data_IF_803510778105
#
_entry.id   IF_803510778105
#
_cell.length_a   1.000
_cell.length_b   1.000
_cell.length_c   1.000
_cell.angle_alpha   90.00
_cell.angle_beta   90.00
_cell.angle_gamma   90.00
#
_symmetry.space_group_name_H-M   'P 1'
#
loop_
_entity.id
_entity.type
_entity.pdbx_description
1 polymer ?
#
# COMPACT_ATOMS: atom_id res chain seq x y z
N UNK A 1 -33.97 -29.51 45.27
CA UNK A 1 -33.22 -29.65 44.25
C UNK A 1 -33.03 -29.35 42.50
N UNK A 2 -32.00 -28.10 42.52
CA UNK A 2 -32.34 -28.00 41.07
C UNK A 2 -30.68 -27.79 40.49
N UNK A 3 -30.43 -28.58 39.69
CA UNK A 3 -28.78 -29.06 39.10
C UNK A 3 -28.28 -27.69 38.72
N UNK A 4 -27.44 -26.88 39.08
CA UNK A 4 -26.47 -25.98 38.39
C UNK A 4 -25.91 -25.88 37.02
N UNK A 5 -26.74 -25.74 35.76
CA UNK A 5 -26.33 -25.39 34.97
C UNK A 5 -24.95 -24.68 34.51
N UNK A 6 -24.10 -25.00 34.81
CA UNK A 6 -22.84 -24.27 34.34
C UNK A 6 -22.95 -24.02 32.67
N UNK A 7 -23.11 -23.36 32.21
CA UNK A 7 -23.12 -23.11 30.65
C UNK A 7 -21.79 -23.32 30.26
N UNK A 8 -21.01 -24.36 29.52
CA UNK A 8 -20.26 -24.13 28.84
C UNK A 8 -19.98 -23.34 28.18
N UNK A 9 -18.83 -22.35 28.56
CA UNK A 9 -17.83 -21.66 27.39
C UNK A 9 -18.06 -22.26 26.48
N UNK A 10 -18.94 -21.82 25.13
CA UNK A 10 -18.41 -22.29 23.42
C UNK A 10 -17.44 -22.47 23.16
N UNK A 11 -16.72 -23.62 23.30
CA UNK A 11 -14.90 -23.75 23.22
C UNK A 11 -15.14 -23.20 21.39
N UNK A 12 -14.08 -22.03 20.98
CA UNK A 12 -14.20 -21.83 19.85
C UNK A 12 -13.06 -23.14 18.89
N UNK A 13 -13.61 -22.97 17.96
CA UNK A 13 -13.06 -24.28 16.75
C UNK A 13 -11.78 -24.42 16.44
N UNK A 14 -11.31 -23.39 16.79
CA UNK A 14 -9.84 -23.23 16.73
C UNK A 14 -8.97 -23.15 17.73
N UNK A 15 -7.81 -24.11 17.36
CA UNK A 15 -6.51 -23.77 18.30
C UNK A 15 -5.46 -22.72 18.25
N UNK A 16 -5.11 -23.00 19.88
CA UNK A 16 -4.26 -21.91 20.26
C UNK A 16 -3.15 -21.77 19.41
N UNK A 17 -2.44 -23.06 19.09
CA UNK A 17 -1.73 -23.15 17.95
C UNK A 17 -1.87 -22.48 16.62
N UNK A 18 -3.25 -22.75 16.06
CA UNK A 18 -3.55 -21.46 15.09
C UNK A 18 -3.37 -20.30 14.76
N UNK A 19 -4.21 -20.17 16.52
CA UNK A 19 -3.66 -18.76 16.59
C UNK A 19 -2.88 -17.75 16.45
N UNK A 20 -2.05 -18.42 17.14
CA UNK A 20 -0.21 -18.53 16.94
C UNK A 20 0.29 -18.45 16.08
N UNK A 21 0.57 -19.00 14.92
CA UNK A 21 0.72 -19.40 14.00
C UNK A 21 0.29 -18.56 12.97
N UNK A 22 -0.91 -17.54 12.85
CA UNK A 22 -1.55 -16.79 12.09
C UNK A 22 -0.86 -15.56 12.76
N UNK A 23 -0.61 -15.11 13.82
CA UNK A 23 0.00 -13.95 13.88
C UNK A 23 1.53 -14.11 14.11
N UNK A 24 2.21 -15.33 14.39
CA UNK A 24 3.48 -15.32 13.91
C UNK A 24 3.88 -15.20 12.30
N UNK A 25 2.72 -15.41 11.30
CA UNK A 25 2.50 -15.02 10.05
C UNK A 25 2.88 -13.40 9.77
N UNK A 26 1.39 -13.09 10.26
CA UNK A 26 1.92 -11.51 10.31
C UNK A 26 2.76 -10.89 10.57
N UNK A 27 3.89 -10.92 11.57
CA UNK A 27 4.66 -10.53 12.55
C UNK A 27 5.94 -10.71 11.06
N UNK A 28 6.18 -12.12 10.90
CA UNK A 28 7.28 -12.21 9.67
C UNK A 28 6.98 -11.45 8.23
N UNK A 29 5.71 -11.29 7.95
CA UNK A 29 5.15 -10.34 6.47
C UNK A 29 5.23 -9.51 6.61
N UNK A 30 5.38 -8.30 7.53
CA UNK A 30 4.66 -7.42 7.62
C UNK A 30 6.41 -6.48 8.40
N UNK A 31 7.04 -7.49 8.50
CA UNK A 31 8.68 -7.41 8.84
C UNK A 31 8.95 -7.07 10.36
N UNK A 32 8.44 -7.42 11.33
CA UNK A 32 8.39 -7.10 12.64
C UNK A 32 9.38 -8.03 13.29
N UNK A 33 10.95 -8.24 12.83
CA UNK A 33 11.86 -9.50 12.85
C UNK A 33 11.97 -9.65 14.66
N UNK A 34 12.30 -8.81 15.43
CA UNK A 34 12.59 -8.67 16.94
C UNK A 34 11.31 -9.24 17.62
N UNK A 35 10.36 -9.24 16.84
CA UNK A 35 8.61 -9.27 17.69
C UNK A 35 8.50 -10.90 17.54
N UNK A 36 8.73 -11.10 15.93
CA UNK A 36 8.65 -12.44 15.44
C UNK A 36 9.46 -13.47 16.15
N UNK A 37 11.13 -13.20 16.45
CA UNK A 37 12.02 -14.00 16.83
C UNK A 37 11.14 -14.39 18.25
N UNK A 38 11.17 -13.61 19.06
CA UNK A 38 10.74 -13.60 20.68
C UNK A 38 9.11 -14.04 20.97
N UNK A 39 8.45 -13.87 19.73
CA UNK A 39 7.25 -14.63 19.44
C UNK A 39 6.90 -16.13 19.18
N UNK A 40 7.83 -16.62 18.89
CA UNK A 40 7.97 -18.07 17.80
C UNK A 40 8.65 -18.50 19.45
N UNK A 41 9.93 -18.22 20.00
CA UNK A 41 10.65 -18.42 21.10
C UNK A 41 9.52 -18.89 22.42
N UNK A 42 8.55 -17.94 22.42
CA UNK A 42 7.85 -18.02 23.76
C UNK A 42 6.39 -19.00 23.38
N UNK A 43 5.74 -18.75 22.02
CA UNK A 43 4.56 -19.83 21.75
C UNK A 43 5.31 -20.91 21.59
N UNK A 44 6.98 -21.54 21.49
CA UNK A 44 7.31 -22.93 21.09
C UNK A 44 7.02 -23.22 19.69
N UNK A 45 6.95 -22.35 18.90
CA UNK A 45 6.69 -22.60 17.27
C UNK A 45 7.81 -22.11 16.70
N UNK A 46 8.03 -23.32 15.79
CA UNK A 46 9.49 -23.18 14.80
C UNK A 46 8.53 -22.46 13.19
N UNK A 47 9.61 -21.66 13.00
CA UNK A 47 8.80 -20.37 12.23
C UNK A 47 8.98 -21.42 10.35
N UNK A 48 7.88 -21.20 9.45
CA UNK A 48 8.00 -22.34 8.67
C UNK A 48 8.53 -21.50 7.08
N UNK A 49 8.46 -20.01 7.59
CA UNK A 49 8.67 -19.13 6.44
C UNK A 49 10.35 -18.66 7.53
N UNK A 50 11.36 -18.68 6.58
CA UNK A 50 12.50 -18.41 6.66
C UNK A 50 12.94 -16.79 7.39
N UNK A 51 13.12 -16.77 8.50
CA UNK A 51 13.47 -15.30 9.40
C UNK A 51 14.12 -14.54 8.03
N UNK A 52 15.31 -15.17 7.84
CA UNK A 52 16.24 -14.88 7.26
C UNK A 52 16.64 -13.52 6.21
N UNK A 53 15.51 -12.91 5.49
CA UNK A 53 15.76 -11.95 4.92
C UNK A 53 14.79 -11.50 5.20
N UNK A 54 14.20 -11.25 6.65
CA UNK A 54 13.45 -10.14 6.67
C UNK A 54 13.94 -8.84 7.18
N UNK A 55 15.31 -8.70 7.45
CA UNK A 55 15.63 -7.64 7.86
C UNK A 55 15.93 -6.87 6.51
N UNK A 56 16.54 -7.33 5.38
CA UNK A 56 16.62 -6.71 3.99
C UNK A 56 15.32 -6.15 3.63
N UNK A 57 14.56 -6.96 3.66
CA UNK A 57 12.98 -6.11 3.34
C UNK A 57 12.55 -5.52 4.12
N UNK A 58 13.07 -5.33 5.36
CA UNK A 58 12.65 -3.96 6.37
C UNK A 58 13.48 -2.71 5.98
N UNK A 59 14.61 -2.66 5.64
CA UNK A 59 15.83 -2.13 4.82
C UNK A 59 15.56 -1.86 3.55
N UNK A 60 15.23 -2.43 2.87
CA UNK A 60 14.47 -1.81 1.42
C UNK A 60 13.12 -1.06 1.49
N UNK A 61 12.19 -1.69 2.23
CA UNK A 61 11.23 -0.51 2.89
C UNK A 61 11.86 0.70 3.25
N UNK A 62 12.41 0.67 4.55
CA UNK A 62 12.93 1.88 5.18
C UNK A 62 13.40 3.02 4.11
N UNK A 63 14.32 2.37 2.91
CA UNK A 63 14.52 3.29 1.79
C UNK A 63 13.81 4.04 1.20
N UNK A 64 12.61 3.07 0.79
CA UNK A 64 11.44 3.48 -0.16
C UNK A 64 10.77 4.67 0.39
N UNK A 65 10.65 4.66 1.90
CA UNK A 65 9.90 5.49 2.43
C UNK A 65 10.46 6.97 2.53
N UNK A 66 12.48 6.84 2.63
CA UNK A 66 13.23 8.34 3.43
C UNK A 66 12.89 8.76 1.59
N UNK A 67 12.11 7.83 0.52
CA UNK A 67 12.62 8.57 -0.77
C UNK A 67 14.28 8.05 -1.53
N UNK A 68 14.95 7.35 -1.22
CA UNK A 68 16.08 6.89 -1.41
C UNK A 68 16.12 5.67 -2.14
N UNK A 69 15.42 5.85 -3.48
CA UNK A 69 15.10 5.02 -4.37
C UNK A 69 16.36 3.84 -5.19
N UNK A 70 17.45 4.80 -5.35
CA UNK A 70 18.10 4.59 -6.06
C UNK A 70 19.07 3.10 -5.12
N UNK A 71 19.00 3.60 -3.73
CA UNK A 71 19.75 2.58 -3.01
C UNK A 71 18.72 1.57 -2.40
N UNK A 72 17.40 1.38 -2.62
CA UNK A 72 16.49 0.82 -2.67
C UNK A 72 16.43 -0.33 -3.75
N UNK A 73 16.70 -0.03 -5.10
CA UNK A 73 17.00 -0.71 -6.01
C UNK A 73 17.91 -1.38 -6.24
N UNK A 74 19.07 -0.60 -5.55
CA UNK A 74 20.19 -1.71 -5.23
C UNK A 74 20.48 -2.91 -4.43
N UNK A 75 19.33 -2.26 -3.67
CA UNK A 75 19.26 -3.75 -2.10
C UNK A 75 18.11 -4.56 -2.91
N UNK A 76 17.43 -4.28 -3.87
CA UNK A 76 16.60 -4.99 -4.30
C UNK A 76 17.01 -6.16 -5.46
N UNK A 77 18.02 -5.67 -6.13
CA UNK A 77 18.94 -6.52 -7.02
C UNK A 77 19.89 -7.49 -6.05
N UNK A 78 20.61 -7.03 -4.91
CA UNK A 78 21.39 -7.88 -4.14
C UNK A 78 20.41 -9.03 -3.20
N UNK A 79 19.28 -8.93 -2.91
CA UNK A 79 18.16 -9.75 -2.73
C UNK A 79 17.91 -11.03 -3.49
N UNK A 80 17.38 -10.19 -4.54
CA UNK A 80 16.73 -11.03 -5.91
C UNK A 80 17.07 -10.64 -7.05
N UNK A 81 17.78 -10.63 -7.69
CA UNK A 81 18.28 -10.29 -9.22
C UNK A 81 17.81 -9.83 -10.51
N UNK A 82 16.99 -11.27 -10.04
CA UNK A 82 15.60 -11.06 -11.38
C UNK A 82 14.50 -10.65 -11.13
N UNK A 83 14.27 -9.74 -10.26
CA UNK A 83 12.69 -9.49 -9.60
C UNK A 83 12.29 -8.14 -10.82
N UNK A 84 13.65 -7.53 -10.42
CA UNK A 84 13.03 -6.34 -11.77
C UNK A 84 13.19 -6.84 -13.17
N UNK A 85 13.81 -7.73 -13.55
CA UNK A 85 13.60 -8.59 -15.33
C UNK A 85 12.28 -9.02 -15.55
N UNK A 86 11.73 -9.39 -14.41
CA UNK A 86 10.26 -10.47 -14.17
C UNK A 86 9.14 -9.66 -14.26
N UNK A 87 9.31 -8.58 -13.55
CA UNK A 87 8.42 -7.76 -13.56
C UNK A 87 9.04 -6.18 -13.78
N UNK A 88 8.73 -5.88 -14.79
CA UNK A 88 8.75 -4.63 -15.36
C UNK A 88 8.23 -3.56 -15.03
N UNK A 89 6.93 -3.55 -14.53
CA UNK A 89 5.58 -2.83 -14.18
C UNK A 89 6.49 -2.71 -12.58
N UNK A 90 6.68 -3.31 -11.96
CA UNK A 90 7.52 -2.98 -10.53
C UNK A 90 8.71 -1.89 -10.66
N UNK A 91 9.72 -2.37 -11.71
CA UNK A 91 10.64 -1.35 -12.18
C UNK A 91 10.40 -0.12 -12.58
N UNK A 92 9.02 -0.39 -13.34
CA UNK A 92 8.71 1.35 -13.63
C UNK A 92 8.11 2.11 -12.69
N UNK A 93 7.45 1.54 -11.69
CA UNK A 93 6.80 2.07 -10.96
C UNK A 93 8.29 2.25 -9.55
N UNK A 94 9.25 1.78 -9.24
CA UNK A 94 10.02 2.62 -8.84
C UNK A 94 11.15 3.80 -9.55
N UNK A 95 11.34 3.57 -10.88
CA UNK A 95 11.68 4.21 -11.74
C UNK A 95 10.56 5.69 -11.75
N UNK A 96 9.53 5.36 -11.77
CA UNK A 96 8.70 7.06 -11.56
C UNK A 96 8.84 7.54 -10.35
N UNK A 97 8.88 6.79 -8.88
CA UNK A 97 8.46 7.35 -7.80
C UNK A 97 10.40 8.00 -7.91
N UNK A 98 11.01 7.62 -8.51
CA UNK A 98 12.55 7.97 -7.82
C UNK A 98 12.60 9.86 -9.02
N UNK A 99 11.91 9.24 -10.03
CA UNK A 99 11.22 10.84 -10.74
C UNK A 99 10.75 11.99 -9.84
N UNK A 100 9.84 11.26 -9.25
CA UNK A 100 9.10 12.49 -8.24
C UNK A 100 10.06 12.87 -7.35
N UNK A 101 10.90 11.82 -6.85
CA UNK A 101 11.84 12.77 -6.00
C UNK A 101 12.46 13.43 -5.91
N UNK A 102 13.27 13.41 -7.35
CA UNK A 102 14.01 14.13 -8.46
C UNK A 102 13.23 15.45 -8.55
N UNK A 103 12.02 15.54 -8.60
CA UNK A 103 10.71 16.38 -9.56
C UNK A 103 10.88 17.54 -7.83
N UNK A 104 10.79 16.68 -7.09
CA UNK A 104 10.44 17.39 -4.95
C UNK A 104 11.77 17.72 -5.04
N UNK A 105 12.98 17.54 -5.11
CA UNK A 105 14.18 18.42 -5.07
C UNK A 105 14.26 19.42 -5.98
N UNK A 106 14.27 18.97 -7.04
CA UNK A 106 13.74 20.66 -8.09
C UNK A 106 13.01 21.26 -7.72
N UNK A 107 11.48 21.27 -7.29
CA UNK A 107 10.72 22.37 -6.80
C UNK A 107 11.40 22.80 -5.29
N UNK A 108 11.64 22.18 -4.35
CA UNK A 108 12.55 22.17 -3.58
C UNK A 108 13.40 23.63 -3.52
N UNK A 109 15.03 23.52 -4.52
CA UNK A 109 15.77 23.93 -4.71
C UNK A 109 16.04 23.90 -6.21
N UNK A 110 15.56 25.04 -6.70
CA UNK A 110 15.37 25.32 -8.57
C UNK A 110 17.10 25.90 -8.86
N UNK A 111 17.30 24.58 -10.15
CA UNK A 111 18.38 24.98 -10.60
C UNK A 111 18.34 24.12 -12.29
N UNK A 112 19.55 24.66 -13.26
CA UNK A 112 19.16 24.45 -14.71
C UNK A 112 19.85 22.85 -14.71
N UNK A 113 21.19 22.92 -13.52
CA UNK A 113 21.61 21.60 -13.78
C UNK A 113 20.50 19.76 -13.16
N UNK A 114 19.57 20.45 -12.60
CA UNK A 114 18.51 19.25 -11.78
C UNK A 114 17.88 19.52 -12.43
N UNK A 115 17.28 20.25 -13.41
CA UNK A 115 16.05 19.90 -14.40
C UNK A 115 16.60 19.50 -15.35
N UNK A 116 18.13 19.22 -16.22
CA UNK A 116 18.94 18.58 -17.10
C UNK A 116 18.65 17.18 -16.53
N UNK A 117 19.73 17.05 -15.44
CA UNK A 117 19.91 15.60 -15.01
C UNK A 117 17.86 14.61 -15.11
N UNK A 118 17.10 15.42 -14.69
CA UNK A 118 16.00 14.95 -14.46
C UNK A 118 15.13 14.63 -15.66
N UNK A 119 15.43 15.39 -16.42
CA UNK A 119 15.03 15.17 -17.99
C UNK A 119 15.32 14.20 -18.80
N UNK A 120 16.91 14.28 -18.67
CA UNK A 120 17.68 12.81 -18.40
C UNK A 120 17.53 11.61 -18.10
N UNK A 121 17.18 11.72 -16.70
CA UNK A 121 17.07 10.34 -16.53
C UNK A 121 15.34 9.81 -17.06
N UNK A 122 14.44 11.05 -17.31
CA UNK A 122 13.24 10.21 -17.22
C UNK A 122 13.02 9.96 -19.17
N UNK A 123 13.69 10.17 -19.76
CA UNK A 123 14.73 9.99 -21.20
C UNK A 123 14.56 8.83 -21.39
N UNK A 124 15.78 8.33 -20.57
CA UNK A 124 17.07 7.44 -20.71
C UNK A 124 16.18 5.96 -20.31
N UNK A 125 15.23 6.29 -18.64
CA UNK A 125 15.04 5.14 -18.14
C UNK A 125 13.51 5.04 -18.44
N UNK A 126 12.77 6.05 -18.32
CA UNK A 126 10.94 5.63 -18.34
C UNK A 126 10.67 5.80 -19.83
N UNK A 127 11.09 7.04 -20.42
CA UNK A 127 10.13 7.01 -22.06
C UNK A 127 10.25 5.43 -22.68
N UNK A 128 11.49 5.00 -22.61
CA UNK A 128 11.52 3.44 -23.19
C UNK A 128 10.55 2.34 -23.05
N UNK A 129 10.13 2.35 -21.91
CA UNK A 129 9.17 1.79 -21.04
C UNK A 129 7.82 2.14 -21.15
N UNK A 130 7.61 3.13 -21.15
CA UNK A 130 6.10 4.23 -21.25
C UNK A 130 5.56 4.02 -22.58
N UNK A 131 6.83 4.10 -23.93
CA UNK A 131 6.51 3.70 -25.47
C UNK A 131 6.10 1.95 -25.53
N UNK A 132 6.18 1.33 -24.61
CA UNK A 132 5.63 -0.06 -24.46
C UNK A 132 4.29 -0.23 -24.25
N UNK A 133 4.15 0.50 -23.11
CA UNK A 133 2.84 0.19 -22.46
C UNK A 133 2.15 1.58 -22.36
N UNK A 134 0.97 1.66 -22.51
CA UNK A 134 -0.11 2.99 -22.74
C UNK A 134 -0.23 3.28 -20.75
N UNK A 135 -0.67 2.80 -20.25
CA UNK A 135 -0.53 3.04 -18.75
C UNK A 135 0.26 3.23 -18.15
N UNK A 136 1.48 3.10 -19.02
CA UNK A 136 2.84 3.72 -18.03
C UNK A 136 2.78 5.07 -18.59
N UNK A 137 2.52 5.27 -19.83
CA UNK A 137 3.06 6.72 -20.58
C UNK A 137 1.71 7.61 -19.93
N UNK A 138 0.59 7.32 -19.74
CA UNK A 138 -0.29 8.29 -18.71
C UNK A 138 0.14 8.42 -17.36
N UNK A 139 0.89 7.53 -16.79
CA UNK A 139 1.26 7.64 -15.26
C UNK A 139 2.80 8.48 -15.36
N UNK A 140 3.07 8.42 -16.52
CA UNK A 140 4.63 9.43 -17.34
C UNK A 140 4.40 10.98 -17.35
N UNK A 141 3.18 10.89 -18.36
CA UNK A 141 2.47 12.14 -18.87
C UNK A 141 2.23 12.97 -17.03
N UNK A 142 1.42 12.36 -16.35
CA UNK A 142 1.04 12.98 -14.91
C UNK A 142 2.44 13.35 -14.09
N UNK A 143 3.34 12.78 -13.96
CA UNK A 143 4.38 12.43 -13.62
C UNK A 143 5.61 14.10 -14.07
N UNK A 144 5.15 13.97 -15.57
CA UNK A 144 5.59 15.40 -16.20
C UNK A 144 5.07 16.66 -16.14
N UNK A 145 3.81 16.20 -15.61
CA UNK A 145 2.73 17.29 -15.58
C UNK A 145 3.34 18.21 -14.07
N UNK A 146 3.80 18.07 -13.15
CA UNK A 146 3.70 18.45 -12.15
C UNK A 146 5.08 19.22 -12.52
N UNK A 147 6.02 19.00 -13.35
CA UNK A 147 6.71 20.42 -13.21
C UNK A 147 6.33 21.65 -13.85
N UNK A 148 5.58 21.33 -14.99
CA UNK A 148 4.76 22.39 -15.69
C UNK A 148 3.27 23.01 -14.91
N UNK A 149 2.62 22.58 -13.72
CA UNK A 149 1.60 23.00 -12.81
C UNK A 149 2.00 23.21 -11.41
N UNK A 150 3.37 22.36 -10.93
CA UNK A 150 3.47 22.87 -9.42
C UNK A 150 3.29 23.92 -8.98
N UNK A 151 3.06 23.99 -7.61
CA UNK A 151 2.61 25.04 -6.84
C UNK A 151 3.98 25.70 -6.48
N UNK A 152 4.67 26.47 -6.88
CA UNK A 152 5.90 27.21 -6.91
C UNK A 152 5.94 27.83 -5.51
N UNK A 153 6.62 27.36 -4.78
CA UNK A 153 6.84 28.16 -3.04
C UNK A 153 7.10 29.53 -3.41
N UNK A 154 7.40 30.20 -4.59
CA UNK A 154 7.92 31.25 -4.33
C UNK A 154 7.58 31.62 -5.82
N UNK A 155 6.02 32.98 -5.82
CA UNK A 155 5.77 33.18 -6.93
C UNK A 155 6.91 34.46 -7.71
N UNK A 156 7.14 34.13 -8.85
CA UNK A 156 8.52 35.38 -9.61
C UNK A 156 7.77 36.69 -9.31
N UNK A 157 8.44 37.52 -9.02
CA UNK A 157 8.22 39.10 -8.91
C UNK A 157 7.67 39.13 -9.88
N UNK A 158 6.18 40.04 -9.85
CA UNK A 158 6.00 40.88 -11.10
C UNK A 158 5.07 40.05 -12.29
N UNK A 159 4.90 38.67 -11.74
CA UNK A 159 4.04 37.82 -12.69
C UNK A 159 2.27 37.58 -11.60
N UNK A 160 1.67 37.98 -12.03
CA UNK A 160 0.18 37.74 -12.01
C UNK A 160 -0.18 36.37 -11.65
N UNK A 161 0.00 35.25 -10.88
CA UNK A 161 0.09 33.98 -10.75
C UNK A 161 -1.66 33.81 -10.45
N UNK A 162 -2.32 33.43 -11.67
CA UNK A 162 -3.57 32.82 -11.29
C UNK A 162 -2.76 31.43 -11.00
N UNK A 163 -2.96 31.07 -9.76
CA UNK A 163 -2.63 29.97 -9.06
C UNK A 163 -3.99 28.49 -9.72
N UNK A 164 -3.66 28.09 -10.93
CA UNK A 164 -4.50 26.95 -11.27
C UNK A 164 -4.67 25.93 -10.08
N UNK A 165 -5.72 25.80 -9.38
CA UNK A 165 -5.55 24.25 -8.15
C UNK A 165 -4.92 23.14 -8.91
N UNK A 166 -3.73 22.87 -8.37
CA UNK A 166 -3.84 21.79 -8.54
C UNK A 166 -5.05 21.05 -8.47
N UNK A 167 -4.76 20.20 -9.80
CA UNK A 167 -6.16 18.77 -9.75
C UNK A 167 -5.47 17.65 -8.65
N UNK A 168 -6.52 17.35 -7.75
CA UNK A 168 -6.77 16.33 -6.91
C UNK A 168 -5.78 15.10 -7.02
N UNK A 169 -5.69 14.88 -8.24
CA UNK A 169 -5.03 13.83 -8.78
C UNK A 169 -3.25 14.09 -8.87
N UNK A 170 -2.74 15.21 -9.37
CA UNK A 170 -1.17 15.42 -9.38
C UNK A 170 -0.93 15.66 -7.61
N UNK A 171 -1.64 16.46 -6.99
CA UNK A 171 -0.75 16.58 -5.55
C UNK A 171 -1.46 14.86 -4.93
N UNK A 172 -1.78 14.19 -5.18
CA UNK A 172 -1.80 12.96 -4.54
C UNK A 172 -0.19 12.06 -4.89
N UNK A 173 0.16 12.38 -6.29
CA UNK A 173 1.86 11.95 -6.82
C UNK A 173 2.71 12.97 -5.73
N UNK A 174 2.53 13.54 -4.79
CA UNK A 174 3.52 14.12 -3.70
C UNK A 174 3.19 13.72 -2.69
N UNK A 175 2.37 12.96 -2.03
CA UNK A 175 2.08 12.52 -1.32
C UNK A 175 2.99 11.35 -0.50
N UNK A 176 2.99 11.17 0.56
CA UNK A 176 3.90 10.57 1.11
C UNK A 176 3.16 8.68 1.21
N UNK A 177 2.33 8.79 0.43
CA UNK A 177 0.64 7.67 0.56
C UNK A 177 1.20 6.77 -0.71
N UNK A 178 2.07 7.46 -2.15
CA UNK A 178 2.57 6.89 -3.43
C UNK A 178 3.76 5.94 -2.54
N UNK A 179 4.91 6.64 -1.85
CA UNK A 179 5.75 5.57 -0.97
C UNK A 179 5.52 4.16 -0.39
N UNK A 180 4.02 4.62 0.14
CA UNK A 180 3.84 3.41 1.30
C UNK A 180 3.18 2.26 0.15
N UNK A 181 2.98 3.21 -0.74
CA UNK A 181 2.30 1.87 -1.96
C UNK A 181 3.36 0.96 -2.34
N UNK A 182 4.38 1.88 -3.52
CA UNK A 182 5.01 0.84 -3.62
C UNK A 182 5.66 0.76 -3.12
N UNK A 183 5.98 0.66 -2.02
CA UNK A 183 7.06 0.02 -0.64
C UNK A 183 6.19 -1.51 -0.49
N UNK A 184 4.64 -1.32 -0.51
CA UNK A 184 4.45 -2.39 -0.22
C UNK A 184 4.30 -3.38 -1.56
N UNK A 185 3.74 -3.01 -2.44
CA UNK A 185 4.09 -3.88 -3.87
C UNK A 185 5.60 -4.12 -4.17
N UNK A 186 6.45 -4.17 -4.07
CA UNK A 186 7.89 -4.28 -3.87
C UNK A 186 7.82 -5.33 -2.46
N UNK A 187 7.42 -4.95 -1.18
CA UNK A 187 7.30 -6.31 -0.42
C UNK A 187 6.37 -7.39 -1.08
N UNK A 188 5.38 -6.93 -1.97
CA UNK A 188 4.62 -8.33 -2.27
C UNK A 188 5.36 -9.49 -3.07
N UNK A 189 5.91 -8.44 -3.86
CA UNK A 189 7.26 -9.02 -5.39
C UNK A 189 8.56 -9.61 -4.43
N UNK A 190 8.51 -9.40 -3.62
CA UNK A 190 9.90 -10.31 -2.78
C UNK A 190 9.11 -11.24 -1.85
N UNK A 191 8.30 -11.04 -1.25
CA UNK A 191 7.49 -12.65 -0.57
C UNK A 191 7.19 -13.19 -1.53
N UNK A 192 6.78 -12.86 -2.88
CA UNK A 192 6.25 -14.06 -3.87
C UNK A 192 7.18 -14.65 -4.31
N UNK A 193 8.62 -14.07 -4.91
CA UNK A 193 9.96 -14.66 -4.94
C UNK A 193 10.30 -15.54 -4.13
N UNK A 194 10.29 -15.30 -3.20
CA UNK A 194 10.39 -16.01 -1.74
C UNK A 194 9.51 -17.16 -1.56
N UNK A 195 8.72 -17.48 -2.53
CA UNK A 195 7.08 -18.47 -2.00
C UNK A 195 6.42 -18.35 -1.06
N UNK A 196 6.62 -17.45 -0.46
CA UNK A 196 5.67 -16.89 0.30
C UNK A 196 4.18 -16.12 0.01
N UNK A 197 3.30 -16.11 0.69
CA UNK A 197 1.97 -15.22 -0.10
C UNK A 197 2.32 -13.64 0.05
N UNK A 198 1.83 -13.06 -0.76
CA UNK A 198 1.65 -11.82 -0.86
C UNK A 198 1.34 -10.74 0.19
N UNK A 199 0.52 -11.72 1.44
CA UNK A 199 -0.25 -10.48 2.00
C UNK A 199 -0.24 -11.81 3.15
N UNK A 200 -0.17 -10.84 4.47
CA UNK A 200 -0.38 -12.05 6.01
C UNK A 200 -2.09 -12.40 6.23
N UNK A 201 -2.15 -13.64 6.27
CA UNK A 201 -3.56 -14.63 6.20
C UNK A 201 -3.93 -13.45 7.22
N UNK A 202 -3.76 -13.04 8.12
CA UNK A 202 -4.27 -11.98 9.29
C UNK A 202 -4.74 -11.07 8.85
N UNK A 203 -4.46 -9.99 8.12
CA UNK A 203 -4.59 -9.05 7.01
C UNK A 203 -6.04 -9.63 6.36
N UNK A 204 -6.01 -10.51 4.97
CA UNK A 204 -6.93 -11.43 4.44
C UNK A 204 -8.19 -11.58 5.09
N UNK A 205 -7.99 -12.30 6.39
CA UNK A 205 -8.94 -12.82 7.44
C UNK A 205 -9.86 -11.15 7.55
N UNK A 206 -9.32 -10.00 8.27
CA UNK A 206 -9.72 -8.95 8.54
C UNK A 206 -10.69 -8.46 7.74
N UNK A 207 -9.72 -8.02 6.61
CA UNK A 207 -10.27 -7.71 5.65
C UNK A 207 -12.04 -8.67 4.80
N UNK A 208 -11.84 -9.98 5.13
CA UNK A 208 -13.16 -10.93 4.77
C UNK A 208 -13.79 -10.39 5.88
N UNK A 209 -13.52 -10.02 7.12
CA UNK A 209 -14.92 -9.82 8.07
C UNK A 209 -15.40 -8.53 7.83
N UNK A 210 -14.80 -7.23 7.52
CA UNK A 210 -15.20 -6.05 7.52
C UNK A 210 -15.81 -6.00 6.08
N UNK A 211 -15.75 -7.23 5.01
CA UNK A 211 -16.60 -7.23 4.26
C UNK A 211 -18.04 -7.91 4.54
N UNK A 212 -17.83 -8.90 5.38
CA UNK A 212 -19.14 -9.30 5.62
C UNK A 212 -19.95 -8.33 6.95
N UNK A 213 -18.90 -7.63 7.76
CA UNK A 213 -20.06 -6.88 8.65
C UNK A 213 -20.58 -5.51 7.68
N UNK A 214 -20.29 -5.43 6.51
CA UNK A 214 -20.60 -4.14 5.36
C UNK A 214 -21.96 -5.05 5.29
N UNK A 215 -21.89 -6.07 4.40
CA UNK A 215 -22.66 -6.88 3.88
C UNK A 215 -24.31 -7.69 4.89
N UNK A 216 -24.04 -7.71 5.79
CA UNK A 216 -24.61 -7.63 6.67
C UNK A 216 -25.52 -6.44 7.27
N UNK A 217 -24.56 -5.21 7.49
CA UNK A 217 -25.66 -4.08 7.26
C UNK A 217 -26.19 -3.42 6.09
N UNK A 218 -25.86 -3.72 5.39
CA UNK A 218 -26.45 -3.68 4.35
C UNK A 218 -28.10 -4.31 4.31
N UNK A 219 -28.24 -5.16 4.47
CA UNK A 219 -29.27 -6.73 4.47
C UNK A 219 -30.51 -5.37 5.72
N UNK A 220 -29.66 -4.97 6.66
CA UNK A 220 -30.92 -4.99 7.82
C UNK A 220 -31.70 -3.53 7.09
N UNK A 221 -30.84 -2.59 6.20
CA UNK A 221 -31.80 -1.72 5.25
C UNK A 221 -33.16 -2.00 4.21
N UNK A 222 -32.61 -2.95 3.92
CA UNK A 222 -33.40 -3.68 2.73
C UNK A 222 -34.59 -4.45 3.36
N UNK A 223 -34.28 -4.64 4.36
CA UNK A 223 -35.61 -5.75 5.74
C UNK A 223 -36.54 -4.92 6.12
N UNK A 224 -36.97 -3.64 6.17
CA UNK A 224 -38.78 -3.39 6.16
C UNK A 224 -39.35 -3.42 5.51
N UNK A 225 -40.43 -4.74 5.94
CA UNK A 225 -41.89 -4.54 4.95
C UNK A 225 -42.48 -3.54 5.12
N UNK A 226 -43.30 -3.22 4.37
CA UNK A 226 -44.29 -2.06 3.85
C UNK A 226 -45.41 -2.84 5.05
N UNK A 227 -45.33 -2.10 6.39
CA UNK A 227 -46.67 -2.13 6.44
C UNK A 227 -47.52 -0.84 6.43
N UNK A 228 -48.48 -1.52 5.24
CA UNK A 228 -49.54 -0.09 5.20
C UNK A 228 -50.69 -0.84 5.84
N UNK A 229 -50.78 0.71 6.64
CA UNK A 229 -51.81 0.64 7.66
C UNK A 229 -53.41 -0.19 7.02
N UNK A 230 -53.93 -0.75 8.37
CA UNK A 230 -55.45 -1.44 8.38
C UNK A 230 -56.14 -0.52 9.66
N UNK A 231 -57.30 -0.11 9.30
CA UNK A 231 -58.25 0.37 10.59
C UNK A 231 -58.66 2.09 10.10
N UNK A 232 -59.95 2.17 9.31
CA UNK A 232 -61.24 2.19 9.97
C UNK A 232 -62.12 3.36 10.68
N UNK A 233 -62.63 3.48 9.87
CA UNK A 233 -64.00 4.70 10.76
C UNK A 233 -64.04 5.79 10.40
N UNK A 234 -64.84 6.61 9.79
CA UNK A 234 -66.25 7.34 9.40
C UNK A 234 -66.68 8.41 11.12
N UNK A 235 -66.49 9.64 10.41
CA UNK A 235 -67.26 10.99 10.98
C UNK A 235 -67.29 11.81 9.78
N UNK A 236 -68.83 11.80 9.00
CA UNK A 236 -70.10 13.10 9.44
C UNK A 236 -69.39 14.36 9.51
N UNK A 237 -69.83 14.84 8.32
CA UNK A 237 -70.37 15.91 8.62
C UNK A 237 -70.18 17.36 7.10
#
# INVERSE_FOLDING_TARGET
MRPSQATAAAETPYSKSDLNNLVLNFLIIEGYESAAVKFAAEAGLQPKISTEHIHERVEIRTCIHRGEITQAIQLINELNPELLDTDPALHFMLLRLHLIELIKQHLASPSPWSLTALLEFAGTHLAPRAAADPAALTDLEQTMALLCFAPAATPPLGAAQTAIPLDASLTSLLEPSMRARVAESVNEGLLQSQGIMRESKLRALVRLFLWGEKKCGETTQTGQPATGTEGDQMVIC
#
